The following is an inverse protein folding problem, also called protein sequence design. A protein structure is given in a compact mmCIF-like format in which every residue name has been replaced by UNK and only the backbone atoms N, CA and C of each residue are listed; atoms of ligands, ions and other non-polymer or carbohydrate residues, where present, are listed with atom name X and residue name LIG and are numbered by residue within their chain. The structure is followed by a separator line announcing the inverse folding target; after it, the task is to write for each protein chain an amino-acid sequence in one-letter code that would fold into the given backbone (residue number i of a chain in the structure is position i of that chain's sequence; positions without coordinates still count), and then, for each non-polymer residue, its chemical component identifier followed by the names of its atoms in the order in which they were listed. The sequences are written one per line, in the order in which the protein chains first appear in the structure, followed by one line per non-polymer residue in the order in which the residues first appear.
data_IF_960611339634
#
_entry.id   IF_960611339634
#
_cell.length_a   1.000
_cell.length_b   1.000
_cell.length_c   1.000
_cell.angle_alpha   90.00
_cell.angle_beta   90.00
_cell.angle_gamma   90.00
#
_symmetry.space_group_name_H-M   'P 1'
#
loop_
_entity.id
_entity.type
_entity.pdbx_description
1 polymer ?
#
# COMPACT_ATOMS: atom_id res chain seq x y z
N UNK A 1 -24.11 -38.66 -14.74
CA UNK A 1 -22.44 -38.44 -15.33
C UNK A 1 -22.35 -36.84 -15.46
N UNK A 2 -23.65 -35.82 -15.90
CA UNK A 2 -23.49 -34.43 -16.05
C UNK A 2 -23.43 -33.58 -15.03
N UNK A 3 -23.59 -33.93 -13.75
CA UNK A 3 -23.76 -33.49 -12.62
C UNK A 3 -22.02 -33.08 -12.27
N UNK A 4 -21.19 -34.57 -12.01
CA UNK A 4 -20.30 -34.44 -11.74
C UNK A 4 -19.48 -33.84 -12.55
N UNK A 5 -19.79 -33.23 -14.03
CA UNK A 5 -18.82 -32.16 -15.36
C UNK A 5 -19.33 -30.57 -14.75
N UNK A 6 -20.90 -30.83 -14.43
CA UNK A 6 -20.92 -29.18 -14.19
C UNK A 6 -20.11 -29.06 -12.48
N UNK A 7 -20.10 -29.82 -11.83
CA UNK A 7 -18.73 -29.26 -10.41
C UNK A 7 -18.00 -28.52 -11.18
N UNK A 8 -16.93 -29.74 -11.66
CA UNK A 8 -15.81 -29.68 -11.77
C UNK A 8 -15.81 -27.98 -12.68
N UNK A 9 -16.69 -27.78 -13.49
CA UNK A 9 -16.62 -26.67 -14.17
C UNK A 9 -17.13 -25.62 -13.42
N UNK A 10 -17.68 -25.34 -11.94
CA UNK A 10 -17.91 -24.69 -11.45
C UNK A 10 -16.82 -24.05 -10.22
N UNK A 11 -16.25 -25.78 -9.82
CA UNK A 11 -14.88 -25.41 -9.39
C UNK A 11 -13.99 -24.83 -9.50
N UNK A 12 -13.56 -24.90 -10.58
CA UNK A 12 -12.32 -24.24 -11.80
C UNK A 12 -12.85 -23.10 -11.53
N UNK A 13 -13.93 -22.42 -11.92
CA UNK A 13 -14.31 -20.60 -11.95
C UNK A 13 -14.19 -20.15 -10.64
N UNK A 14 -14.85 -20.89 -9.66
CA UNK A 14 -14.66 -20.27 -8.17
C UNK A 14 -13.09 -19.77 -7.86
N UNK A 15 -12.47 -21.28 -8.07
CA UNK A 15 -11.04 -21.13 -7.73
C UNK A 15 -9.92 -19.83 -8.49
N UNK A 16 -10.31 -19.49 -9.87
CA UNK A 16 -9.68 -18.67 -11.09
C UNK A 16 -10.46 -17.23 -10.20
N UNK A 17 -12.05 -17.03 -9.13
CA UNK A 17 -12.49 -15.79 -8.93
C UNK A 17 -11.40 -15.35 -7.82
N UNK A 18 -11.11 -16.66 -7.17
CA UNK A 18 -10.88 -16.37 -5.72
C UNK A 18 -8.99 -15.53 -5.78
N UNK A 19 -8.38 -16.85 -7.17
CA UNK A 19 -7.20 -15.91 -7.54
C UNK A 19 -7.27 -14.53 -7.94
N UNK A 20 -8.12 -14.41 -8.94
CA UNK A 20 -8.41 -13.06 -9.37
C UNK A 20 -8.37 -11.85 -8.16
N UNK A 21 -9.70 -11.98 -7.10
CA UNK A 21 -9.80 -11.48 -6.25
C UNK A 21 -8.59 -11.06 -5.28
N UNK A 22 -7.74 -11.98 -5.00
CA UNK A 22 -6.27 -12.30 -3.88
C UNK A 22 -5.47 -11.64 -5.01
N UNK A 23 -5.69 -11.34 -6.43
CA UNK A 23 -4.17 -10.82 -6.90
C UNK A 23 -4.74 -9.36 -7.20
N UNK A 24 -6.32 -9.03 -7.18
CA UNK A 24 -6.52 -7.63 -7.24
C UNK A 24 -6.27 -6.88 -5.42
N UNK A 25 -6.41 -7.48 -4.47
CA UNK A 25 -5.90 -6.81 -3.19
C UNK A 25 -4.54 -6.89 -2.96
N UNK A 26 -4.22 -7.96 -3.83
CA UNK A 26 -2.64 -7.37 -3.34
C UNK A 26 -1.65 -6.31 -4.12
N UNK A 27 -1.95 -6.03 -5.29
CA UNK A 27 -2.12 -4.58 -6.19
C UNK A 27 -2.44 -3.77 -5.22
N UNK A 28 -3.41 -3.46 -5.17
CA UNK A 28 -4.18 -2.23 -4.21
C UNK A 28 -3.47 -2.18 -3.21
N UNK A 29 -2.96 -3.04 -2.26
CA UNK A 29 -1.73 -2.55 -1.34
C UNK A 29 -0.43 -2.12 -1.81
N UNK A 30 -0.44 -2.79 -2.49
CA UNK A 30 1.19 -2.14 -3.11
C UNK A 30 1.14 -0.21 -4.17
N UNK A 31 0.20 -0.55 -4.82
CA UNK A 31 0.23 0.84 -5.17
C UNK A 31 0.23 2.17 -4.12
N UNK A 32 -1.21 1.53 -2.49
CA UNK A 32 -1.11 2.53 -1.67
C UNK A 32 0.41 2.52 -1.03
N UNK A 33 1.16 1.35 -1.02
CA UNK A 33 2.80 1.73 -0.46
C UNK A 33 3.44 2.92 -1.27
N UNK A 34 3.54 2.70 -2.90
CA UNK A 34 3.99 3.51 -4.25
C UNK A 34 3.62 4.70 -4.00
N UNK A 35 2.42 4.87 -4.11
CA UNK A 35 1.96 6.39 -3.90
C UNK A 35 2.33 6.83 -2.62
N UNK A 36 1.93 6.42 -1.46
CA UNK A 36 2.70 7.07 -0.39
C UNK A 36 4.38 7.58 0.04
N UNK A 37 4.88 6.42 -0.84
CA UNK A 37 6.58 6.95 -0.89
C UNK A 37 7.07 7.51 -1.98
N UNK A 38 5.95 7.72 -2.93
CA UNK A 38 6.71 8.44 -3.78
C UNK A 38 6.03 10.11 -3.54
N UNK A 39 5.07 10.56 -2.71
CA UNK A 39 4.47 11.59 -1.89
C UNK A 39 5.74 11.93 -0.64
N UNK A 40 6.09 10.70 0.18
CA UNK A 40 7.36 11.37 0.99
C UNK A 40 8.51 11.70 -0.09
N UNK A 41 8.73 11.08 -0.62
CA UNK A 41 10.10 12.02 -1.38
C UNK A 41 9.90 13.14 -2.12
N UNK A 42 8.74 13.44 -2.43
CA UNK A 42 8.39 14.84 -2.76
C UNK A 42 8.49 15.60 -1.75
N UNK A 43 8.21 15.97 -0.67
CA UNK A 43 8.00 16.29 0.65
C UNK A 43 9.59 16.76 0.85
N UNK A 44 10.20 15.74 0.75
CA UNK A 44 12.05 16.15 0.47
C UNK A 44 12.28 17.24 -0.16
N UNK A 45 11.63 17.53 -1.31
CA UNK A 45 11.76 18.13 -2.32
C UNK A 45 11.22 19.39 -2.35
N UNK A 46 9.83 19.87 -1.21
CA UNK A 46 8.81 20.64 -0.94
C UNK A 46 8.66 20.68 0.10
N UNK A 47 9.40 20.79 1.23
CA UNK A 47 8.72 20.70 2.67
C UNK A 47 7.86 21.84 3.16
N UNK A 48 7.95 22.81 2.59
CA UNK A 48 6.93 23.74 3.21
C UNK A 48 5.07 23.54 2.40
N UNK A 49 5.33 22.61 1.23
CA UNK A 49 4.22 22.49 0.81
C UNK A 49 3.19 21.63 1.45
N UNK A 50 2.22 22.24 1.98
CA UNK A 50 0.96 22.32 2.83
C UNK A 50 -0.15 21.20 2.38
N UNK A 51 -0.08 21.43 0.79
CA UNK A 51 -1.09 20.59 0.07
C UNK A 51 -0.84 19.35 0.05
N UNK A 52 0.66 19.44 -0.30
CA UNK A 52 1.84 18.17 -0.45
C UNK A 52 1.64 17.36 1.20
N UNK A 53 1.75 18.16 2.27
CA UNK A 53 1.71 17.40 3.35
C UNK A 53 0.44 16.69 3.63
N UNK A 54 -0.96 17.34 3.08
CA UNK A 54 -2.56 16.84 3.38
C UNK A 54 -2.22 15.30 2.36
N UNK A 55 -2.03 15.43 1.08
CA UNK A 55 -1.79 14.41 0.33
C UNK A 55 -0.95 13.12 1.22
N UNK A 56 0.00 13.43 1.66
CA UNK A 56 0.94 12.29 2.27
C UNK A 56 -0.16 11.88 3.34
N UNK A 57 -0.65 12.71 4.26
CA UNK A 57 -1.70 12.09 5.59
C UNK A 57 -3.02 11.60 4.88
N UNK A 58 -3.51 11.75 3.33
CA UNK A 58 -4.10 10.85 2.99
C UNK A 58 -3.62 9.39 2.44
N UNK A 59 -2.56 9.22 1.58
CA UNK A 59 -1.53 8.36 1.62
C UNK A 59 -1.35 7.56 2.54
N UNK A 60 -1.29 7.92 3.80
CA UNK A 60 -0.36 7.38 4.23
C UNK A 60 -1.44 6.53 5.67
N UNK A 61 -3.05 7.09 5.33
CA UNK A 61 -3.83 6.81 6.35
C UNK A 61 -4.60 5.71 5.37
N UNK A 62 -4.27 5.24 3.89
CA UNK A 62 -4.70 4.47 3.27
C UNK A 62 -3.53 3.05 3.15
N UNK A 63 -2.31 3.79 3.35
CA UNK A 63 -1.23 2.90 3.52
C UNK A 63 -1.18 1.96 4.85
N UNK A 64 -1.41 2.66 6.02
CA UNK A 64 -1.81 2.10 7.42
C UNK A 64 -2.89 1.49 7.81
N UNK A 65 -4.08 1.72 6.50
CA UNK A 65 -5.17 1.64 7.09
C UNK A 65 -5.76 -0.20 8.00
N UNK A 66 -4.71 -0.80 7.26
CA UNK A 66 -4.69 -2.37 7.87
C UNK A 66 -3.89 -2.33 9.63
N UNK A 67 -2.82 -1.63 9.79
CA UNK A 67 -1.95 -1.23 10.53
C UNK A 67 -2.85 -0.33 11.69
N UNK A 68 -3.32 -0.91 12.97
CA UNK A 68 -3.51 -0.57 14.49
C UNK A 68 -3.39 0.80 14.72
N UNK A 69 -4.08 1.30 15.74
CA UNK A 69 -3.92 2.88 16.39
C UNK A 69 -2.61 3.78 16.48
N UNK A 70 -2.50 4.48 16.23
CA UNK A 70 -1.46 5.57 16.36
C UNK A 70 -1.05 6.11 14.81
N UNK A 71 -1.91 5.86 13.28
CA UNK A 71 -1.79 6.07 12.18
C UNK A 71 -1.15 7.66 12.06
N UNK A 72 -1.66 8.34 12.42
CA UNK A 72 -1.32 9.68 11.93
C UNK A 72 0.08 10.24 12.79
N UNK A 73 0.78 9.12 13.78
CA UNK A 73 1.58 9.40 15.16
C UNK A 73 2.99 8.64 13.70
N UNK A 74 2.52 7.81 13.46
CA UNK A 74 3.30 6.97 12.38
C UNK A 74 4.07 7.67 10.94
N UNK A 75 2.32 8.43 10.21
CA UNK A 75 2.92 9.35 9.22
C UNK A 75 3.71 10.39 9.60
N UNK A 76 3.09 10.96 10.60
CA UNK A 76 4.15 12.28 11.19
C UNK A 76 5.82 11.53 11.52
N UNK A 77 5.89 10.86 11.90
CA UNK A 77 7.38 10.22 12.03
C UNK A 77 7.94 10.12 11.09
N UNK A 78 7.83 9.25 9.41
CA UNK A 78 8.02 9.29 8.48
C UNK A 78 7.96 10.56 7.46
N UNK A 79 7.04 11.28 7.87
CA UNK A 79 7.69 12.74 7.24
C UNK A 79 8.36 13.84 7.78
N UNK A 80 8.65 13.25 9.35
CA UNK A 80 9.97 14.05 9.76
C UNK A 80 11.01 13.16 10.12
N UNK A 81 11.61 12.23 9.05
CA UNK A 81 12.45 11.09 8.88
C UNK A 81 12.61 11.64 7.40
N UNK A 82 11.91 11.65 6.63
CA UNK A 82 12.04 12.14 4.93
C UNK A 82 12.62 13.87 4.89
N UNK A 83 11.92 14.36 6.11
CA UNK A 83 12.39 16.30 6.11
C UNK A 83 13.68 16.17 6.77
N UNK A 84 14.41 15.07 7.49
CA UNK A 84 15.53 15.37 7.61
C UNK A 84 16.87 13.96 6.44
N UNK A 85 15.97 13.55 6.05
CA UNK A 85 17.06 12.85 4.60
C UNK A 85 17.05 11.35 5.36
N UNK A 86 17.01 11.40 6.18
CA UNK A 86 16.75 9.95 7.11
C UNK A 86 15.91 8.55 6.04
N UNK A 87 15.12 8.79 5.88
CA UNK A 87 14.04 8.78 4.64
C UNK A 87 14.94 7.26 3.72
N UNK A 88 16.14 7.52 3.14
CA UNK A 88 17.10 6.84 2.08
C UNK A 88 17.25 5.57 2.92
N UNK A 89 17.12 4.90 4.38
CA UNK A 89 17.40 3.74 4.52
C UNK A 89 16.27 2.95 4.83
N UNK A 90 15.08 3.50 5.55
CA UNK A 90 13.77 2.32 5.80
C UNK A 90 13.04 1.79 4.93
N UNK A 91 12.95 2.53 3.58
CA UNK A 91 11.97 1.79 2.93
C UNK A 91 12.39 1.08 1.60
N UNK A 92 13.83 1.00 1.23
CA UNK A 92 14.52 0.21 0.01
C UNK A 92 14.96 -1.37 0.73
N UNK A 93 14.55 -1.25 2.09
CA UNK A 93 14.56 -2.72 2.45
C UNK A 93 13.58 -3.41 2.77
N UNK A 94 12.07 -2.26 2.97
CA UNK A 94 10.81 -3.34 2.79
C UNK A 94 9.91 -3.65 1.63
N UNK A 95 10.55 -2.95 0.42
CA UNK A 95 9.87 -3.19 -0.67
C UNK A 95 10.14 -4.18 -1.69
N UNK A 96 11.37 -4.81 -1.14
CA UNK A 96 12.22 -6.36 -1.82
C UNK A 96 12.50 -7.69 -1.39
N UNK A 97 11.96 -7.78 0.01
CA UNK A 97 11.68 -9.11 0.10
C UNK A 97 10.39 -9.50 0.30
N UNK A 98 9.83 -9.99 -0.94
CA UNK A 98 8.88 -10.89 -1.06
C UNK A 98 8.66 -11.42 -2.63
#
# INVERSE_FOLDING_TARGET
MLLKGLYWVISILIILALCWFGYKMMMRVDNASRDYLSLLRRIEQEPNNNTLREKVYEAGRRYYRSKITGIDASIERDINDALQGKHKENYDVRAFDN
#
